data_IF_454392833306
#
_entry.id   IF_454392833306
#
_cell.length_a   1.000
_cell.length_b   1.000
_cell.length_c   1.000
_cell.angle_alpha   90.00
_cell.angle_beta   90.00
_cell.angle_gamma   90.00
#
_symmetry.space_group_name_H-M   'P 1'
#
loop_
_entity.id
_entity.type
_entity.pdbx_description
1 polymer ?
#
# COMPACT_ATOMS: atom_id res chain seq x y z
N UNK A 1 -8.04 34.13 33.11
CA UNK A 1 -8.13 32.53 33.02
C UNK A 1 -9.16 31.89 32.77
N UNK A 2 -9.05 31.18 31.83
CA UNK A 2 -10.84 30.66 31.38
C UNK A 2 -10.57 29.28 32.02
N UNK A 3 -11.52 29.29 32.96
CA UNK A 3 -11.81 27.42 33.23
C UNK A 3 -12.59 26.77 32.57
N UNK A 4 -11.64 25.45 32.59
CA UNK A 4 -12.05 24.60 32.14
C UNK A 4 -13.31 23.84 33.13
N UNK A 5 -13.93 23.28 32.46
CA UNK A 5 -15.01 22.29 32.80
C UNK A 5 -14.75 20.91 33.34
N UNK A 6 -15.11 20.77 34.68
CA UNK A 6 -14.56 19.60 34.88
C UNK A 6 -15.36 18.00 34.43
N UNK A 7 -16.07 18.33 33.74
CA UNK A 7 -16.65 17.29 32.51
C UNK A 7 -15.63 17.15 31.08
N UNK A 8 -15.05 18.35 30.98
CA UNK A 8 -14.21 17.70 29.66
C UNK A 8 -12.57 17.00 30.24
N UNK A 9 -12.42 17.15 31.57
CA UNK A 9 -11.71 16.09 32.06
C UNK A 9 -11.91 14.94 32.35
N UNK A 10 -13.24 14.73 32.78
CA UNK A 10 -13.61 13.53 33.07
C UNK A 10 -13.67 12.33 31.64
N UNK A 11 -14.15 13.25 30.31
CA UNK A 11 -13.88 12.67 29.69
C UNK A 11 -12.74 12.31 28.72
N UNK A 12 -11.65 13.28 28.90
CA UNK A 12 -10.35 12.94 28.59
C UNK A 12 -9.46 11.69 29.60
N UNK A 13 -10.18 11.59 30.79
CA UNK A 13 -10.12 10.57 31.98
C UNK A 13 -10.65 9.18 30.75
N UNK A 14 -11.36 9.17 30.54
CA UNK A 14 -12.78 8.24 29.83
C UNK A 14 -11.71 7.40 28.64
N UNK A 15 -10.85 8.53 27.48
CA UNK A 15 -10.56 7.73 26.77
C UNK A 15 -8.62 7.53 26.70
N UNK A 16 -9.16 7.11 28.81
CA UNK A 16 -7.50 6.44 28.73
C UNK A 16 -7.69 5.32 29.48
N UNK A 17 -8.89 4.62 29.01
CA UNK A 17 -9.45 3.41 29.05
C UNK A 17 -8.19 2.06 28.31
N UNK A 18 -6.90 2.22 28.25
CA UNK A 18 -6.53 1.39 27.69
C UNK A 18 -7.09 -0.26 27.30
N UNK A 19 -7.79 -0.75 26.38
CA UNK A 19 -8.19 -1.92 26.04
C UNK A 19 -6.93 -2.53 25.54
N UNK A 20 -6.85 -3.54 26.37
CA UNK A 20 -5.70 -4.69 26.19
C UNK A 20 -6.32 -5.10 24.86
N UNK A 21 -5.86 -4.69 23.51
CA UNK A 21 -6.13 -5.20 22.63
C UNK A 21 -5.17 -6.62 22.49
N UNK A 22 -5.43 -7.55 23.05
CA UNK A 22 -4.92 -8.79 22.51
C UNK A 22 -5.03 -9.19 21.39
N UNK A 23 -4.39 -8.80 20.04
CA UNK A 23 -5.01 -8.77 18.66
C UNK A 23 -3.59 -9.36 18.17
N UNK A 24 -3.32 -10.67 17.11
CA UNK A 24 -2.25 -11.14 16.63
C UNK A 24 -2.53 -12.92 16.48
N UNK A 25 -2.48 -13.25 15.31
CA UNK A 25 -2.48 -14.72 15.28
C UNK A 25 -0.79 -15.46 14.92
N UNK A 26 0.00 -15.27 15.99
CA UNK A 26 1.14 -16.02 16.40
C UNK A 26 1.39 -17.07 15.26
N UNK A 27 0.00 -18.51 15.79
CA UNK A 27 0.32 -19.48 15.41
C UNK A 27 0.75 -20.23 13.49
N UNK A 28 0.28 -18.87 12.87
CA UNK A 28 0.41 -18.93 11.39
C UNK A 28 1.83 -18.11 10.67
N UNK A 29 2.34 -17.13 11.71
CA UNK A 29 3.71 -16.48 11.29
C UNK A 29 4.64 -17.82 10.00
N UNK A 30 4.71 -17.60 8.50
CA UNK A 30 5.80 -18.47 7.94
C UNK A 30 5.01 -19.48 6.93
N UNK A 31 3.18 -19.35 7.16
CA UNK A 31 2.64 -19.85 6.31
C UNK A 31 2.32 -19.59 5.08
N UNK A 32 2.30 -18.20 5.00
CA UNK A 32 1.66 -17.45 3.83
C UNK A 32 2.73 -17.00 2.82
N UNK A 33 2.04 -17.37 1.40
CA UNK A 33 3.07 -16.87 0.34
C UNK A 33 2.39 -15.96 0.01
N UNK A 34 3.02 -15.46 -1.44
CA UNK A 34 2.59 -14.18 -1.80
C UNK A 34 2.60 -12.82 -1.16
N UNK A 35 3.82 -12.45 -0.38
CA UNK A 35 4.23 -11.45 0.61
C UNK A 35 4.45 -10.25 -0.13
N UNK A 36 4.39 -9.78 -0.99
CA UNK A 36 4.62 -8.78 -2.00
C UNK A 36 3.46 -8.22 -2.54
N UNK A 37 2.44 -8.71 -2.11
CA UNK A 37 1.06 -7.93 -2.38
C UNK A 37 0.89 -7.36 -0.89
N UNK A 38 1.68 -7.28 0.45
CA UNK A 38 1.97 -6.60 1.61
C UNK A 38 2.93 -5.58 1.14
N UNK A 39 3.35 -5.50 -0.24
CA UNK A 39 3.92 -4.24 -0.53
C UNK A 39 3.63 -3.05 -0.86
N UNK A 40 3.60 -1.81 -0.48
CA UNK A 40 2.91 -0.64 -0.96
C UNK A 40 4.22 -0.24 -1.99
N UNK A 41 3.87 0.50 -3.77
CA UNK A 41 4.83 0.81 -4.36
C UNK A 41 4.71 1.87 -4.71
N UNK A 42 3.92 2.94 -3.88
CA UNK A 42 3.59 4.36 -4.26
C UNK A 42 4.37 5.20 -3.40
N UNK A 43 5.24 6.00 -3.48
CA UNK A 43 5.98 7.03 -2.85
C UNK A 43 5.21 7.97 -1.65
N UNK A 44 4.28 8.51 -2.50
CA UNK A 44 3.20 9.18 -1.54
C UNK A 44 2.66 8.65 -0.02
N UNK A 45 1.73 7.46 -0.69
CA UNK A 45 1.73 6.79 0.26
C UNK A 45 2.53 5.72 1.49
N UNK A 46 3.49 5.61 0.77
CA UNK A 46 4.49 5.03 1.52
C UNK A 46 5.75 6.27 2.55
N UNK A 47 5.12 7.31 2.40
CA UNK A 47 5.81 8.39 3.63
C UNK A 47 5.22 8.17 4.68
N UNK A 48 4.18 7.81 4.79
CA UNK A 48 3.05 7.45 5.94
C UNK A 48 2.89 5.77 6.15
N UNK A 49 3.94 5.17 5.35
CA UNK A 49 3.69 3.08 5.43
C UNK A 49 2.53 2.70 5.04
N UNK A 50 1.88 3.67 4.00
CA UNK A 50 -0.18 3.25 3.90
C UNK A 50 -0.90 3.30 4.87
N UNK A 51 -0.48 3.92 6.06
CA UNK A 51 -1.17 4.53 7.23
C UNK A 51 -2.25 5.72 6.77
N UNK A 52 -2.40 6.21 5.83
CA UNK A 52 -3.22 7.14 5.33
C UNK A 52 -4.84 6.32 4.87
N UNK A 53 -5.07 4.75 5.11
CA UNK A 53 -6.19 4.47 4.88
C UNK A 53 -7.44 4.78 4.59
N UNK A 54 -7.87 6.11 5.74
CA UNK A 54 -8.80 7.20 5.86
C UNK A 54 -8.86 7.73 4.95
N UNK A 55 -7.68 8.54 4.38
CA UNK A 55 -7.60 9.85 3.69
C UNK A 55 -6.97 9.39 2.09
N UNK A 56 -6.22 8.58 1.65
CA UNK A 56 -5.70 7.99 0.40
C UNK A 56 -6.89 8.55 -0.70
N UNK A 57 -6.19 8.86 -1.50
CA UNK A 57 -6.57 9.61 -2.88
C UNK A 57 -6.28 8.89 -4.20
N UNK A 58 -6.95 9.38 -5.16
CA UNK A 58 -6.54 8.77 -6.57
C UNK A 58 -6.00 7.53 -7.01
N UNK A 59 -5.11 7.25 -7.80
CA UNK A 59 -4.37 6.03 -8.06
C UNK A 59 -3.67 5.47 -6.76
N UNK A 60 -3.15 5.68 -6.12
CA UNK A 60 -2.47 5.09 -5.12
C UNK A 60 -3.37 4.53 -3.86
N UNK A 61 -4.48 5.02 -3.99
CA UNK A 61 -5.44 4.03 -3.01
C UNK A 61 -6.14 2.79 -3.61
N UNK A 62 -5.50 2.39 -4.91
CA UNK A 62 -5.56 0.75 -5.07
C UNK A 62 -4.57 0.11 -4.29
N UNK A 63 -3.71 0.57 -4.18
CA UNK A 63 -2.63 -0.07 -2.91
C UNK A 63 -2.60 0.25 -1.36
N UNK A 64 -3.60 0.65 -0.80
CA UNK A 64 -3.79 1.44 0.42
C UNK A 64 -5.31 1.11 1.09
N UNK A 65 -6.27 2.28 0.34
CA UNK A 65 -7.82 1.83 0.24
C UNK A 65 -8.72 1.89 -0.88
N UNK A 66 -9.07 0.86 -1.77
CA UNK A 66 -9.73 1.01 -3.24
C UNK A 66 -10.54 2.44 -3.26
N UNK A 67 -11.72 2.78 -2.28
CA UNK A 67 -12.58 3.13 -2.19
C UNK A 67 -11.84 5.19 -2.34
N UNK A 68 -10.41 5.33 -1.74
CA UNK A 68 -9.96 6.75 -2.51
C UNK A 68 -9.91 6.66 -3.78
N UNK A 69 -9.83 5.62 -4.80
CA UNK A 69 -10.05 5.71 -6.10
C UNK A 69 -10.95 6.91 -6.46
N UNK A 70 -12.29 6.88 -5.76
CA UNK A 70 -13.35 7.39 -6.11
C UNK A 70 -12.99 8.91 -6.52
N UNK A 71 -12.13 9.51 -5.68
CA UNK A 71 -11.53 10.88 -5.81
C UNK A 71 -10.60 11.39 -6.94
N UNK A 72 -10.10 10.50 -7.74
CA UNK A 72 -9.96 10.73 -8.50
C UNK A 72 -10.81 11.83 -9.90
N UNK A 73 -9.84 12.80 -10.11
CA UNK A 73 -10.46 13.98 -10.97
C UNK A 73 -11.04 13.50 -12.01
N UNK A 74 -10.17 13.14 -13.02
CA UNK A 74 -10.09 13.03 -14.28
C UNK A 74 -9.48 11.45 -14.80
N UNK A 75 -8.28 11.87 -14.87
CA UNK A 75 -7.22 10.43 -15.07
C UNK A 75 -5.65 10.55 -14.53
N UNK A 76 -5.41 9.81 -13.77
CA UNK A 76 -4.16 10.09 -12.78
C UNK A 76 -3.10 8.69 -13.53
N UNK A 77 -2.29 8.71 -14.19
CA UNK A 77 -1.09 7.68 -14.79
C UNK A 77 0.28 7.87 -13.85
N UNK A 78 0.91 6.86 -13.27
CA UNK A 78 1.54 6.94 -12.35
C UNK A 78 2.80 5.85 -12.50
N UNK A 79 3.82 6.05 -12.51
CA UNK A 79 5.06 5.23 -12.30
C UNK A 79 6.25 4.81 -11.31
N UNK A 80 6.62 4.11 -10.67
CA UNK A 80 7.41 4.11 -9.98
C UNK A 80 7.87 3.04 -9.34
N UNK A 81 9.10 3.37 -8.33
CA UNK A 81 10.42 2.48 -7.96
C UNK A 81 10.58 2.57 -7.08
N UNK A 82 11.12 1.07 -5.93
CA UNK A 82 11.06 0.88 -4.81
C UNK A 82 12.92 0.04 -4.78
N UNK A 83 13.59 0.38 -4.44
CA UNK A 83 14.47 -0.04 -4.03
C UNK A 83 14.51 -0.60 -2.38
N UNK A 84 14.26 -1.87 -2.38
CA UNK A 84 13.15 -2.87 -1.31
C UNK A 84 14.49 -2.80 -0.59
N UNK A 85 15.26 -3.66 -1.40
CA UNK A 85 16.73 -4.06 -0.09
C UNK A 85 17.85 -3.39 -0.26
N UNK A 86 18.06 -1.92 -0.01
CA UNK A 86 19.52 -1.21 -0.52
C UNK A 86 20.59 -2.30 -0.19
N UNK A 87 21.50 -2.18 -1.22
CA UNK A 87 22.69 -3.08 -1.16
C UNK A 87 22.06 -4.78 -1.65
N UNK A 88 21.52 -5.07 -2.04
CA UNK A 88 21.05 -6.20 -2.93
C UNK A 88 20.32 -5.55 -4.47
N UNK A 89 20.03 -6.40 -5.09
CA UNK A 89 19.24 -6.09 -6.47
C UNK A 89 17.82 -6.67 -6.31
N UNK A 90 16.98 -6.72 -5.36
CA UNK A 90 15.40 -6.58 -4.42
C UNK A 90 15.02 -5.12 -5.22
N UNK A 91 14.04 -4.99 -6.01
CA UNK A 91 13.35 -3.85 -6.11
C UNK A 91 12.26 -4.18 -6.85
N UNK A 92 11.16 -3.47 -6.43
CA UNK A 92 9.72 -2.79 -7.45
C UNK A 92 9.63 -2.05 -8.22
N UNK A 93 8.95 -2.71 -9.23
CA UNK A 93 8.53 -1.70 -10.37
C UNK A 93 7.17 -1.54 -10.31
N UNK A 94 6.34 -0.29 -10.68
CA UNK A 94 5.38 -0.30 -10.75
C UNK A 94 4.26 0.71 -11.37
N UNK A 95 3.24 0.71 -12.19
CA UNK A 95 2.78 1.41 -13.46
C UNK A 95 1.24 1.56 -13.02
N UNK A 96 1.08 2.13 -12.67
CA UNK A 96 -0.83 2.59 -12.99
C UNK A 96 -1.55 3.42 -13.56
N UNK A 97 -2.98 3.51 -13.35
CA UNK A 97 -3.88 4.08 -13.89
C UNK A 97 -4.99 4.23 -13.30
N UNK A 98 -5.42 5.68 -13.38
CA UNK A 98 -7.11 5.79 -12.33
C UNK A 98 -7.65 6.72 -13.42
N UNK A 99 -8.99 5.96 -13.91
CA UNK A 99 -9.45 7.24 -14.77
C UNK A 99 -10.95 7.48 -13.99
N UNK A 100 -11.63 8.63 -13.93
CA UNK A 100 -12.79 9.01 -13.46
C UNK A 100 -13.72 8.48 -15.36
N UNK A 101 -15.19 7.99 -14.92
CA UNK A 101 -15.92 7.20 -15.34
C UNK A 101 -17.44 8.48 -15.26
N UNK A 102 -17.09 10.00 -15.24
CA UNK A 102 -18.22 10.38 -15.21
C UNK A 102 -19.07 10.10 -13.71
N UNK A 103 -20.41 9.75 -13.96
CA UNK A 103 -21.04 9.39 -12.91
C UNK A 103 -21.21 7.99 -11.97
N UNK A 104 -20.53 6.82 -13.46
CA UNK A 104 -20.29 5.56 -13.05
C UNK A 104 -19.68 5.28 -12.11
N UNK A 105 -18.47 5.93 -11.38
CA UNK A 105 -17.52 5.61 -10.88
C UNK A 105 -15.80 6.39 -11.45
N UNK A 106 -15.08 5.58 -10.69
CA UNK A 106 -13.45 5.25 -11.29
C UNK A 106 -13.06 3.93 -11.67
N UNK A 107 -12.65 3.79 -12.27
CA UNK A 107 -11.78 2.79 -12.58
C UNK A 107 -10.36 2.58 -12.69
N UNK A 108 -9.49 1.87 -12.17
CA UNK A 108 -7.85 1.69 -12.36
C UNK A 108 -7.67 0.40 -12.68
N UNK A 109 -6.05 0.43 -13.03
CA UNK A 109 -5.40 -0.93 -13.32
C UNK A 109 -3.97 -0.80 -12.54
N UNK A 110 -3.60 -1.27 -11.50
CA UNK A 110 -2.11 -1.29 -11.30
C UNK A 110 -1.41 -2.81 -11.44
N UNK A 111 0.26 -2.36 -12.40
CA UNK A 111 0.71 -3.50 -12.51
C UNK A 111 1.96 -3.43 -11.48
N UNK A 112 2.07 -4.47 -10.78
CA UNK A 112 3.19 -4.49 -9.76
C UNK A 112 4.26 -5.47 -10.38
N UNK A 113 5.55 -4.88 -10.06
CA UNK A 113 6.61 -6.14 -10.26
C UNK A 113 7.98 -6.22 -9.54
N UNK A 114 8.02 -7.04 -8.95
CA UNK A 114 9.01 -7.28 -7.60
C UNK A 114 9.96 -8.19 -8.60
N UNK A 115 11.20 -7.83 -8.43
CA UNK A 115 12.35 -8.62 -9.18
C UNK A 115 13.71 -8.95 -7.73
N UNK A 116 14.23 -9.92 -7.70
CA UNK A 116 15.08 -10.50 -6.62
C UNK A 116 16.43 -10.30 -7.41
N UNK A 117 16.45 -9.53 -8.80
CA UNK A 117 17.77 -9.70 -9.57
C UNK A 117 18.76 -11.18 -9.80
N UNK A 118 19.49 -11.32 -9.83
CA UNK A 118 20.17 -12.58 -10.79
C UNK A 118 21.03 -13.18 -8.96
N UNK A 119 20.55 -14.27 -8.79
CA UNK A 119 21.04 -15.15 -7.94
C UNK A 119 21.89 -16.30 -8.76
N UNK A 120 23.13 -16.66 -7.44
CA UNK A 120 23.69 -17.97 -8.44
C UNK A 120 23.48 -18.86 -7.66
N UNK A 121 23.54 -19.97 -8.91
CA UNK A 121 23.54 -21.88 -8.40
C UNK A 121 24.35 -21.84 -7.55
N UNK A 122 24.34 -22.33 -6.59
CA UNK A 122 25.39 -23.09 -5.87
C UNK A 122 24.72 -24.48 -5.31
N UNK A 123 25.64 -25.77 -5.44
CA UNK A 123 25.54 -26.76 -5.55
C UNK A 123 26.80 -27.47 -4.12
N UNK A 124 27.14 -28.65 -4.01
CA UNK A 124 28.17 -29.01 -2.79
C UNK A 124 29.42 -29.22 -3.49
N UNK A 125 29.77 -29.23 -4.62
CA UNK A 125 30.85 -29.04 -5.16
C UNK A 125 31.13 -27.46 -5.62
N UNK A 126 30.08 -26.93 -5.63
CA UNK A 126 30.41 -25.41 -6.43
C UNK A 126 29.93 -24.32 -5.04
N UNK A 127 29.98 -24.19 -3.92
CA UNK A 127 29.44 -23.34 -3.07
C UNK A 127 29.61 -22.23 -3.12
N UNK A 128 30.63 -21.74 -3.97
CA UNK A 128 30.34 -20.33 -4.73
C UNK A 128 30.03 -19.72 -5.54
N UNK A 129 29.30 -20.83 -6.32
CA UNK A 129 28.77 -20.72 -7.71
C UNK A 129 29.43 -20.78 -8.75
N UNK A 130 28.67 -20.38 -9.90
CA UNK A 130 29.63 -20.70 -10.91
C UNK A 130 29.18 -21.41 -11.79
N UNK A 131 28.02 -22.11 -11.48
CA UNK A 131 27.50 -23.04 -12.37
C UNK A 131 25.80 -22.54 -13.55
N UNK A 132 25.79 -21.01 -12.92
CA UNK A 132 24.29 -20.24 -13.62
C UNK A 132 23.72 -19.61 -12.51
N UNK A 133 22.99 -18.89 -13.14
CA UNK A 133 22.38 -18.00 -12.03
C UNK A 133 20.70 -18.35 -12.46
N UNK A 134 19.48 -17.88 -11.49
CA UNK A 134 17.98 -18.31 -11.90
C UNK A 134 17.57 -16.32 -11.27
N UNK A 135 16.29 -15.88 -11.75
CA UNK A 135 16.08 -14.75 -11.09
C UNK A 135 14.39 -15.25 -10.85
N UNK A 136 14.30 -15.39 -9.79
CA UNK A 136 12.74 -15.03 -9.28
C UNK A 136 12.13 -13.69 -9.82
N UNK A 137 11.12 -13.64 -9.75
CA UNK A 137 9.95 -12.43 -10.87
C UNK A 137 8.26 -13.19 -9.82
N UNK A 138 8.35 -11.96 -9.19
CA UNK A 138 6.82 -11.85 -8.35
C UNK A 138 6.14 -10.53 -8.54
N UNK A 139 4.59 -10.98 -9.69
CA UNK A 139 4.09 -9.95 -10.78
C UNK A 139 3.03 -9.84 -9.96
N UNK A 140 2.39 -8.73 -10.08
CA UNK A 140 0.56 -8.77 -9.06
C UNK A 140 -0.03 -7.58 -10.14
N UNK A 141 -1.58 -8.27 -10.88
CA UNK A 141 -1.59 -6.82 -11.50
C UNK A 141 -2.96 -6.74 -10.85
N UNK A 142 -3.37 -5.39 -10.38
CA UNK A 142 -5.01 -5.25 -10.11
C UNK A 142 -5.82 -4.56 -10.58
N UNK A 143 -7.11 -4.66 -10.78
CA UNK A 143 -8.33 -3.95 -11.53
C UNK A 143 -9.22 -3.34 -10.31
N UNK A 144 -9.11 -2.57 -10.45
CA UNK A 144 -10.12 -1.34 -9.48
C UNK A 144 -11.95 -1.09 -9.76
N UNK A 145 -12.60 -0.65 -9.03
CA UNK A 145 -13.79 -0.11 -9.37
C UNK A 145 -13.72 0.60 -8.09
N UNK A 146 -14.61 1.72 -8.33
CA UNK A 146 -14.66 2.69 -6.75
C UNK A 146 -15.72 3.73 -7.40
N UNK A 147 -16.98 4.05 -6.28
CA UNK A 147 -17.45 5.21 -6.57
C UNK A 147 -18.36 5.51 -5.05
N UNK A 148 -18.80 7.28 -5.33
CA UNK A 148 -19.24 8.13 -4.02
C UNK A 148 -20.71 7.30 -4.32
N UNK A 149 -21.30 7.30 -3.31
CA UNK A 149 -22.52 6.34 -2.97
C UNK A 149 -23.13 7.71 -2.11
N UNK A 150 -22.83 8.86 -1.27
CA UNK A 150 -23.56 9.54 -0.92
C UNK A 150 -22.72 10.69 -0.70
N UNK A 151 -22.75 11.75 -0.25
CA UNK A 151 -21.27 13.29 -0.37
C UNK A 151 -20.53 13.24 0.85
N UNK A 152 -20.19 11.44 1.83
CA UNK A 152 -19.79 11.18 2.81
C UNK A 152 -19.01 9.95 2.67
N UNK A 153 -19.95 9.08 1.88
CA UNK A 153 -19.40 7.28 1.58
C UNK A 153 -18.94 7.55 0.02
N UNK A 154 -17.93 6.94 0.19
CA UNK A 154 -17.05 6.16 -1.29
C UNK A 154 -16.82 4.99 -0.53
N UNK A 155 -17.16 4.31 -1.70
CA UNK A 155 -16.32 2.69 -1.66
C UNK A 155 -16.32 2.10 -2.82
N UNK A 156 -14.94 1.06 -2.80
CA UNK A 156 -14.51 0.68 -3.95
C UNK A 156 -14.22 -1.01 -4.03
N UNK A 157 -13.98 -1.70 -4.84
CA UNK A 157 -13.74 -3.16 -4.85
C UNK A 157 -12.69 -3.66 -5.92
N UNK A 158 -11.68 -4.38 -5.67
CA UNK A 158 -10.61 -4.44 -6.61
C UNK A 158 -10.71 -6.31 -6.69
N UNK A 159 -9.77 -6.58 -7.41
CA UNK A 159 -9.30 -7.85 -7.95
C UNK A 159 -7.83 -7.71 -8.07
N UNK A 160 -6.98 -8.30 -7.61
CA UNK A 160 -5.46 -8.56 -7.79
C UNK A 160 -5.59 -10.02 -8.54
N UNK A 161 -4.88 -10.19 -10.13
CA UNK A 161 -3.79 -11.94 -10.07
C UNK A 161 -2.84 -11.56 -9.35
N UNK A 162 -2.20 -12.88 -9.40
CA UNK A 162 -1.13 -13.14 -8.51
C UNK A 162 -0.46 -13.83 -8.80
N UNK A 163 1.14 -13.85 -9.39
CA UNK A 163 2.28 -14.95 -9.71
C UNK A 163 3.13 -14.89 -9.09
N UNK A 164 4.05 -16.02 -9.12
CA UNK A 164 5.06 -15.82 -8.73
C UNK A 164 6.14 -16.71 -9.57
N UNK A 165 6.81 -17.05 -9.92
CA UNK A 165 8.01 -17.34 -11.13
C UNK A 165 9.25 -17.63 -10.71
N UNK A 166 10.03 -19.19 -10.54
CA UNK A 166 11.45 -19.12 -11.32
C UNK A 166 11.09 -20.03 -12.43
N UNK A 167 12.90 -20.40 -12.62
CA UNK A 167 12.77 -20.69 -14.04
C UNK A 167 12.39 -22.32 -14.08
N UNK A 168 11.69 -23.01 -13.09
CA UNK A 168 11.20 -24.51 -12.97
C UNK A 168 10.30 -24.39 -12.24
N UNK A 169 9.46 -23.50 -11.14
CA UNK A 169 8.44 -23.63 -10.46
C UNK A 169 7.41 -22.07 -10.75
N UNK A 170 6.29 -22.16 -10.45
CA UNK A 170 5.02 -21.03 -10.71
C UNK A 170 4.20 -21.18 -10.00
N UNK A 171 3.66 -20.12 -9.06
CA UNK A 171 1.99 -20.41 -8.49
C UNK A 171 1.34 -19.09 -8.92
N UNK A 172 0.24 -19.26 -8.97
CA UNK A 172 -0.94 -18.38 -9.40
C UNK A 172 -2.26 -18.00 -8.61
N UNK A 173 -2.53 -17.20 -8.92
CA UNK A 173 -3.62 -17.12 -7.48
C UNK A 173 -4.41 -15.80 -7.97
N UNK A 174 -5.83 -15.33 -7.45
CA UNK A 174 -5.98 -14.47 -7.40
C UNK A 174 -6.65 -14.02 -5.77
N UNK A 175 -7.00 -12.54 -5.66
CA UNK A 175 -7.53 -12.06 -4.51
C UNK A 175 -8.47 -10.82 -4.73
N UNK A 176 -9.42 -10.82 -3.63
CA UNK A 176 -10.16 -9.50 -3.39
C UNK A 176 -9.83 -8.22 -2.61
N UNK A 177 -10.32 -7.23 -2.69
CA UNK A 177 -10.96 -6.39 -1.52
C UNK A 177 -11.57 -5.57 -1.88
N UNK A 178 -11.95 -5.19 -0.90
CA UNK A 178 -13.02 -4.29 -0.55
C UNK A 178 -12.62 -2.64 0.14
N UNK A 179 -13.19 -1.53 0.22
CA UNK A 179 -12.61 -0.37 0.82
C UNK A 179 -13.79 0.72 0.87
N UNK A 180 -13.97 1.15 2.05
CA UNK A 180 -14.97 2.28 2.41
C UNK A 180 -14.39 3.49 2.85
N UNK A 181 -14.62 4.98 2.38
CA UNK A 181 -13.95 5.90 3.04
C UNK A 181 -14.76 6.64 3.45
N UNK A 182 -15.28 7.66 4.36
CA UNK A 182 -16.67 7.90 5.41
C UNK A 182 -15.82 9.45 5.57
N UNK A 183 -16.25 10.47 5.04
CA UNK A 183 -15.48 11.93 4.62
C UNK A 183 -17.02 13.09 5.05
N UNK A 184 -16.49 13.59 6.15
CA UNK A 184 -17.60 14.65 6.95
C UNK A 184 -16.67 15.87 7.59
N UNK A 185 -17.56 16.63 7.81
CA UNK A 185 -17.28 18.46 8.49
C UNK A 185 -16.87 19.47 8.00
N UNK A 186 -16.98 20.42 7.97
CA UNK A 186 -17.22 21.60 7.40
C UNK A 186 -17.16 21.51 5.65
N UNK A 187 -15.58 21.32 5.93
CA UNK A 187 -14.66 20.94 4.79
C UNK A 187 -14.28 19.87 4.40
N UNK A 188 -15.00 18.45 4.78
CA UNK A 188 -14.35 17.30 4.28
C UNK A 188 -12.88 17.11 5.36
N UNK A 189 -13.27 17.82 6.24
CA UNK A 189 -12.08 17.83 7.57
C UNK A 189 -11.78 16.27 8.35
N UNK A 190 -12.66 15.43 8.52
CA UNK A 190 -12.99 14.97 9.23
C UNK A 190 -12.98 13.28 8.20
N UNK A 191 -12.10 12.39 8.04
CA UNK A 191 -12.09 11.01 7.52
C UNK A 191 -11.53 9.70 8.62
N UNK A 192 -12.59 9.01 7.62
CA UNK A 192 -12.03 7.41 8.66
C UNK A 192 -12.22 6.44 7.22
N UNK A 193 -11.94 5.36 7.40
CA UNK A 193 -11.72 4.34 6.62
C UNK A 193 -11.14 3.01 6.99
N UNK A 194 -11.75 2.00 6.38
CA UNK A 194 -12.02 0.99 6.36
C UNK A 194 -11.24 0.15 5.25
N UNK A 195 -10.60 -0.86 5.05
CA UNK A 195 -10.08 -1.26 3.70
C UNK A 195 -10.13 -3.19 4.16
N UNK A 196 -10.38 -4.19 3.35
CA UNK A 196 -9.99 -5.70 3.54
C UNK A 196 -9.22 -5.61 2.40
N UNK A 197 -8.07 -5.91 2.39
CA UNK A 197 -7.26 -6.38 1.42
C UNK A 197 -6.78 -7.90 1.51
N UNK A 198 -6.85 -8.39 -0.26
CA UNK A 198 -6.15 -9.94 -0.20
C UNK A 198 -6.85 -10.83 0.42
N UNK A 199 -7.88 -10.74 -0.07
CA UNK A 199 -8.88 -12.19 0.90
C UNK A 199 -8.62 -12.97 -0.96
N UNK A 200 -7.88 -14.06 -1.13
CA UNK A 200 -7.24 -14.49 -2.24
C UNK A 200 -7.70 -16.16 -1.85
N UNK A 201 -7.93 -16.77 -3.30
CA UNK A 201 -7.31 -18.26 -3.15
C UNK A 201 -6.53 -18.74 -2.91
N UNK A 202 -6.21 -20.31 -2.26
CA UNK A 202 -4.94 -20.46 -1.93
C UNK A 202 -3.95 -20.70 -2.97
N UNK A 203 -2.42 -20.18 -3.14
CA UNK A 203 -1.72 -20.84 -3.97
C UNK A 203 -1.18 -21.81 -3.93
N UNK A 204 -0.25 -22.44 -5.15
CA UNK A 204 0.60 -23.76 -5.09
C UNK A 204 1.21 -23.71 -6.24
N UNK A 205 2.66 -24.23 -5.73
CA UNK A 205 3.77 -24.14 -6.88
C UNK A 205 3.40 -25.72 -7.66
N UNK A 206 3.64 -24.94 -8.71
CA UNK A 206 4.09 -26.52 -9.64
C UNK A 206 5.07 -26.28 -10.86
N UNK A 207 5.76 -26.88 -11.24
CA UNK A 207 6.38 -27.14 -12.46
C UNK A 207 7.50 -28.08 -12.49
N UNK A 208 8.27 -28.53 -13.35
CA UNK A 208 9.37 -29.16 -13.00
C UNK A 208 10.50 -29.60 -12.31
N UNK A 209 10.55 -28.07 -11.90
CA UNK A 209 11.41 -28.15 -10.49
C UNK A 209 10.76 -29.39 -9.31
N UNK A 210 9.25 -29.74 -9.17
CA UNK A 210 9.13 -31.11 -8.61
C UNK A 210 8.92 -32.30 -9.51
N UNK A 211 9.62 -32.44 -10.09
CA UNK A 211 9.59 -33.71 -11.28
C UNK A 211 10.84 -34.43 -10.23
N UNK A 212 10.79 -35.77 -9.90
CA UNK A 212 12.01 -36.25 -9.07
C UNK A 212 12.15 -37.60 -10.53
N UNK A 213 13.45 -38.21 -11.04
CA UNK A 213 13.35 -39.25 -11.26
C UNK A 213 13.28 -40.74 -10.32
N UNK A 214 12.60 -41.41 -10.51
CA UNK A 214 12.28 -42.56 -9.14
C UNK A 214 12.42 -43.99 -9.77
N UNK A 215 13.28 -44.89 -9.44
CA UNK A 215 12.64 -46.63 -9.73
C UNK A 215 12.16 -46.96 -9.67
N UNK A 216 11.41 -47.55 -11.22
CA UNK A 216 9.75 -48.37 -10.63
C UNK A 216 9.44 -49.21 -9.84
N UNK A 217 8.65 -49.29 -8.89
CA UNK A 217 8.36 -50.16 -7.76
C UNK A 217 8.44 -51.68 -8.40
N UNK A 218 8.21 -51.84 -9.75
CA UNK A 218 8.14 -53.36 -9.46
C UNK A 218 9.98 -53.76 -10.35
N UNK A 219 10.35 -52.71 -10.76
CA UNK A 219 11.84 -52.90 -11.79
C UNK A 219 12.83 -51.62 -11.35
N UNK A 220 13.90 -52.04 -10.68
CA UNK A 220 14.75 -51.13 -10.10
C UNK A 220 16.06 -50.36 -11.61
N UNK A 221 15.81 -51.36 -13.14
CA UNK A 221 16.50 -50.58 -13.69
C UNK A 221 15.28 -50.16 -14.62
N UNK A 222 14.30 -49.48 -14.62
CA UNK A 222 13.34 -48.60 -15.05
C UNK A 222 12.83 -47.42 -14.40
N UNK A 223 13.63 -46.22 -15.04
CA UNK A 223 13.35 -44.77 -13.87
C UNK A 223 12.00 -44.72 -14.82
N UNK A 224 10.86 -43.94 -13.54
CA UNK A 224 9.82 -43.30 -13.85
C UNK A 224 10.12 -41.79 -13.53
N UNK A 225 9.21 -40.52 -14.45
CA UNK A 225 9.94 -39.09 -13.99
C UNK A 225 8.18 -39.19 -12.88
N UNK A 226 8.27 -39.30 -11.94
CA UNK A 226 6.98 -38.50 -11.09
C UNK A 226 7.43 -36.98 -10.40
N UNK A 227 6.13 -36.50 -10.24
CA UNK A 227 5.71 -35.28 -9.87
C UNK A 227 5.56 -35.27 -8.40
N UNK A 228 6.08 -34.87 -7.39
CA UNK A 228 5.85 -34.12 -6.20
C UNK A 228 4.82 -33.31 -6.08
N UNK A 229 3.78 -33.48 -5.22
CA UNK A 229 2.87 -32.26 -5.39
C UNK A 229 3.69 -31.57 -4.31
N UNK A 230 3.10 -29.88 -4.01
CA UNK A 230 3.75 -29.26 -3.39
C UNK A 230 3.01 -28.66 -2.37
N UNK A 231 2.91 -27.97 -1.21
CA UNK A 231 1.73 -27.89 -0.22
C UNK A 231 0.99 -26.30 -1.37
N UNK A 232 -0.37 -26.16 -0.24
CA UNK A 232 -0.97 -25.05 -0.59
C UNK A 232 -0.60 -23.88 0.55
N UNK A 233 -0.29 -22.85 -0.04
CA UNK A 233 -0.54 -21.76 1.16
C UNK A 233 -1.49 -20.64 1.02
N UNK A 234 -1.30 -19.93 1.83
CA UNK A 234 -2.67 -18.98 1.69
C UNK A 234 -1.72 -17.47 1.31
N UNK A 235 -2.69 -16.41 0.71
CA UNK A 235 -2.70 -14.82 0.87
C UNK A 235 -2.56 -14.68 1.78
N UNK A 236 -1.30 -12.97 1.82
CA UNK A 236 -1.66 -12.43 3.16
C UNK A 236 -2.62 -11.30 3.53
N UNK A 237 -4.22 -11.49 3.43
CA UNK A 237 -5.09 -10.72 4.13
C UNK A 237 -5.02 -9.92 5.22
N UNK A 238 -5.22 -8.95 5.12
CA UNK A 238 -5.18 -7.97 6.12
C UNK A 238 -6.53 -7.09 6.49
N UNK A 239 -7.04 -6.57 7.63
CA UNK A 239 -8.08 -5.61 7.61
C UNK A 239 -7.19 -4.35 7.98
N UNK A 240 -7.30 -3.03 7.49
CA UNK A 240 -6.37 -1.55 7.78
C UNK A 240 -8.25 -0.48 8.18
N UNK A 241 -7.68 -0.57 9.39
CA UNK A 241 -8.87 1.12 9.81
C UNK A 241 -8.32 1.67 10.51
N UNK A 242 -8.03 2.74 9.82
CA UNK A 242 -7.68 4.52 9.97
C UNK A 242 -8.82 5.64 10.23
N UNK A 243 -8.06 6.42 11.03
CA UNK A 243 -9.17 8.11 11.50
C UNK A 243 -8.20 9.34 10.92
N UNK A 244 -8.34 10.29 10.33
CA UNK A 244 -7.63 11.88 9.99
C UNK A 244 -8.44 12.84 9.81
N UNK A 245 -7.95 13.82 10.52
CA UNK A 245 -8.89 14.92 10.75
C UNK A 245 -7.54 15.90 10.52
N UNK A 246 -8.00 17.08 9.15
CA UNK A 246 -7.12 18.25 8.36
C UNK A 246 -7.50 19.36 9.05
N UNK A 247 -6.79 20.15 9.47
CA UNK A 247 -6.54 21.24 10.20
C UNK A 247 -6.52 22.05 9.12
N UNK A 248 -6.59 23.14 8.35
CA UNK A 248 -6.90 24.26 7.55
C UNK A 248 -5.93 24.97 9.00
N UNK A 249 -4.59 25.74 8.41
CA UNK A 249 -4.22 26.39 9.39
C UNK A 249 -4.48 28.29 9.20
N UNK A 250 -4.67 28.38 7.63
CA UNK A 250 -5.29 29.70 7.73
C UNK A 250 -6.81 30.01 7.26
N UNK A 251 -7.54 29.31 7.84
CA UNK A 251 -9.22 29.45 7.63
C UNK A 251 -9.10 30.26 8.15
N UNK A 252 -8.94 31.25 9.34
CA UNK A 252 -9.23 32.45 9.73
C UNK A 252 -8.65 33.49 9.26
N UNK A 253 -7.60 33.50 7.86
CA UNK A 253 -6.86 34.44 7.18
C UNK A 253 -7.78 34.15 6.00
N UNK A 254 -8.54 33.85 5.42
CA UNK A 254 -9.36 33.73 4.19
C UNK A 254 -10.34 34.87 3.68
N UNK A 255 -10.11 35.36 2.82
CA UNK A 255 -11.03 36.75 2.52
C UNK A 255 -12.33 35.89 1.88
N UNK A 256 -12.70 35.06 1.49
CA UNK A 256 -13.97 34.39 1.14
C UNK A 256 -13.94 33.09 1.77
N UNK A 257 -15.57 32.64 1.84
CA UNK A 257 -15.74 31.72 2.51
C UNK A 257 -15.52 30.36 1.30
N UNK A 258 -15.10 30.84 -0.15
CA UNK A 258 -14.86 30.23 -1.35
C UNK A 258 -13.57 29.86 -1.62
N UNK A 259 -12.10 30.78 -1.19
CA UNK A 259 -11.24 30.47 -1.05
C UNK A 259 -10.69 29.37 -0.53
N UNK A 260 -9.65 28.38 -0.93
CA UNK A 260 -9.28 27.26 -0.68
C UNK A 260 -8.41 27.65 0.66
N UNK A 261 -8.06 27.05 1.70
CA UNK A 261 -7.08 27.09 2.27
C UNK A 261 -5.59 26.89 1.99
N UNK A 262 -4.18 27.23 2.21
CA UNK A 262 -3.10 27.02 1.52
C UNK A 262 -2.06 26.21 2.56
N UNK A 263 -2.48 25.94 3.94
CA UNK A 263 -2.05 25.64 4.68
C UNK A 263 -3.06 24.65 5.53
N UNK A 264 -2.68 23.08 5.32
CA UNK A 264 -3.61 22.04 5.80
C UNK A 264 -2.54 21.38 6.51
N UNK A 265 -2.40 20.65 7.41
CA UNK A 265 -1.96 19.55 8.46
C UNK A 265 -2.58 18.83 8.55
N UNK A 266 -2.39 17.75 8.39
CA UNK A 266 -3.22 16.19 8.42
C UNK A 266 -2.50 15.60 9.34
N UNK A 267 -3.57 14.87 10.75
CA UNK A 267 -3.06 14.18 11.72
C UNK A 267 -4.20 12.60 11.32
N UNK A 268 -3.23 11.39 11.55
CA UNK A 268 -3.76 10.36 11.04
C UNK A 268 -3.55 9.22 12.33
N UNK A 269 -4.13 8.24 12.52
CA UNK A 269 -3.67 6.70 13.01
C UNK A 269 -4.30 5.92 12.38
N UNK A 270 -3.88 4.78 12.59
CA UNK A 270 -4.09 3.44 11.54
C UNK A 270 -3.89 1.93 12.73
N UNK A 271 -4.87 1.03 12.20
CA UNK A 271 -4.77 -0.24 12.87
C UNK A 271 -4.98 -1.08 11.71
N UNK A 272 -3.94 -2.21 11.69
CA UNK A 272 -3.77 -2.97 10.53
C UNK A 272 -3.64 -4.47 11.47
N UNK A 273 -5.15 -5.02 11.42
CA UNK A 273 -4.90 -6.86 12.06
C UNK A 273 -4.66 -7.52 10.48
N UNK A 274 -3.11 -8.45 10.83
CA UNK A 274 -2.77 -9.05 9.86
C UNK A 274 -3.18 -10.78 9.98
N UNK A 275 -3.15 -11.88 9.20
CA UNK A 275 -3.80 -13.05 9.23
C UNK A 275 -1.97 -13.83 9.44
N UNK A 276 -1.22 -13.15 9.08
CA UNK A 276 0.16 -13.80 9.30
C UNK A 276 1.55 -13.40 9.46
N UNK A 277 1.61 -11.80 9.26
CA UNK A 277 2.17 -11.00 10.20
C UNK A 277 2.18 -10.27 11.32
N UNK A 278 2.83 -9.63 12.11
CA UNK A 278 2.18 -8.78 13.13
C UNK A 278 1.09 -7.95 13.14
N UNK A 279 0.04 -7.73 13.57
CA UNK A 279 -0.83 -6.59 13.78
C UNK A 279 0.32 -5.04 14.32
N UNK A 280 -0.11 -3.96 13.49
CA UNK A 280 0.64 -2.95 13.98
C UNK A 280 -0.56 -1.70 14.10
N UNK A 281 -0.43 -1.09 14.75
CA UNK A 281 -0.60 0.62 14.89
C UNK A 281 0.04 1.15 14.66
N UNK A 282 0.24 2.67 13.95
CA UNK A 282 1.04 3.52 14.06
C UNK A 282 0.07 5.23 13.78
N UNK A 283 0.69 6.03 13.63
CA UNK A 283 -0.36 7.51 13.37
C UNK A 283 1.37 8.32 12.81
N UNK A 284 0.64 9.51 12.21
CA UNK A 284 1.56 10.48 11.28
C UNK A 284 1.23 12.23 10.88
N UNK A 285 2.01 12.43 10.47
CA UNK A 285 1.54 14.00 10.17
C UNK A 285 1.87 13.92 8.90
N UNK A 286 0.76 14.57 7.88
CA UNK A 286 1.07 14.92 6.83
C UNK A 286 0.69 17.39 6.93
N UNK A 287 1.86 17.92 6.40
CA UNK A 287 1.62 19.05 5.94
C UNK A 287 1.97 19.86 4.67
N UNK A 288 0.56 19.97 3.96
CA UNK A 288 0.14 20.64 2.67
C UNK A 288 0.64 22.05 2.46
N UNK A 289 1.04 22.28 1.83
CA UNK A 289 1.44 23.75 0.99
C UNK A 289 0.89 23.75 -0.23
N UNK A 290 -0.35 24.60 -0.39
CA UNK A 290 -1.40 24.74 -1.65
C UNK A 290 -1.16 23.47 -2.68
N UNK A 291 -1.63 22.67 -1.60
CA UNK A 291 -1.27 21.19 -2.55
C UNK A 291 0.24 20.74 -3.35
N UNK A 292 0.91 21.61 -3.14
CA UNK A 292 1.78 21.73 -4.17
C UNK A 292 3.22 20.90 -3.20
N UNK A 293 3.79 21.32 -2.58
CA UNK A 293 4.58 21.04 -1.33
C UNK A 293 3.87 20.02 -0.23
N UNK A 294 4.09 18.67 -0.25
CA UNK A 294 3.84 18.08 1.30
C UNK A 294 4.80 17.23 1.59
N UNK A 295 4.80 16.92 3.08
CA UNK A 295 5.16 16.31 3.86
C UNK A 295 5.34 15.89 4.63
N UNK A 296 5.59 14.25 5.03
CA UNK A 296 5.05 13.52 5.81
C UNK A 296 5.79 13.12 6.75
N UNK A 297 5.61 12.41 7.95
CA UNK A 297 6.25 11.62 8.76
C UNK A 297 5.56 10.58 9.85
N UNK A 298 5.94 9.77 10.02
CA UNK A 298 5.10 8.76 10.67
C UNK A 298 5.54 7.94 11.46
N UNK A 299 4.89 7.02 12.02
CA UNK A 299 5.94 6.00 13.44
C UNK A 299 4.57 4.87 12.74
N UNK A 300 5.30 3.17 12.65
CA UNK A 300 4.08 2.40 12.44
C UNK A 300 4.89 1.47 14.27
N UNK A 301 4.18 1.14 14.62
CA UNK A 301 4.34 0.52 15.93
C UNK A 301 4.32 -1.02 15.81
N UNK A 302 4.75 -2.38 15.92
CA UNK A 302 4.29 -3.39 15.68
C UNK A 302 5.02 -4.67 16.96
N UNK A 303 4.84 -5.58 17.53
CA UNK A 303 5.21 -6.13 18.68
C UNK A 303 6.43 -6.49 18.30
N UNK A 304 7.61 -6.29 19.16
CA UNK A 304 8.91 -6.47 19.19
C UNK A 304 9.91 -5.62 18.06
N UNK A 305 9.39 -4.85 17.87
CA UNK A 305 10.12 -3.92 16.72
C UNK A 305 11.50 -3.29 17.93
N UNK A 306 12.53 -3.30 16.88
CA UNK A 306 13.56 -2.92 17.49
C UNK A 306 14.29 -3.73 18.53
N UNK A 307 13.60 -5.15 18.97
CA UNK A 307 14.40 -5.59 19.56
C UNK A 307 14.50 -7.20 18.74
N UNK A 308 15.73 -8.29 19.20
CA UNK A 308 16.20 -9.22 18.92
C UNK A 308 14.87 -10.19 18.86
N UNK A 309 13.79 -10.06 18.80
CA UNK A 309 12.66 -10.67 18.58
C UNK A 309 12.08 -10.03 17.11
N UNK A 310 12.83 -9.16 16.89
CA UNK A 310 11.24 -8.76 16.18
C UNK A 310 11.31 -9.09 14.43
N UNK A 311 10.24 -9.57 13.89
CA UNK A 311 10.00 -10.00 12.56
C UNK A 311 9.54 -9.00 11.55
N UNK A 312 10.13 -7.77 11.38
CA UNK A 312 9.85 -6.84 10.51
C UNK A 312 11.58 -5.84 10.62
N UNK A 313 12.12 -6.01 9.19
CA UNK A 313 13.24 -5.32 8.83
C UNK A 313 13.18 -3.70 9.04
N UNK A 314 11.68 -3.18 9.29
CA UNK A 314 11.94 -1.62 9.33
C UNK A 314 11.86 -1.14 11.10
N UNK A 315 12.32 0.32 11.27
CA UNK A 315 12.74 0.45 12.53
C UNK A 315 11.67 1.11 12.74
N UNK A 316 10.09 1.18 12.27
CA UNK A 316 9.00 1.76 12.29
C UNK A 316 8.46 3.60 11.96
N UNK A 317 10.19 4.55 11.82
CA UNK A 317 9.94 5.66 11.43
C UNK A 317 9.60 5.38 9.88
N UNK A 318 8.63 6.76 9.21
CA UNK A 318 8.81 6.61 7.71
C UNK A 318 8.65 8.19 7.49
N UNK A 319 9.40 8.64 6.24
CA UNK A 319 9.02 10.10 5.85
C UNK A 319 8.87 9.99 4.42
N UNK A 320 8.34 11.51 4.21
CA UNK A 320 8.32 11.01 2.69
C UNK A 320 7.87 12.31 2.31
N UNK A 321 8.38 12.95 0.87
CA UNK A 321 7.97 15.03 0.78
C UNK A 321 6.96 14.42 -1.00
N UNK A 322 6.32 15.39 -1.22
CA UNK A 322 6.08 15.21 -2.63
C UNK A 322 6.00 16.76 -3.14
N UNK A 323 6.68 16.76 -4.37
CA UNK A 323 6.63 18.36 -5.04
C UNK A 323 5.63 18.04 -6.07
N UNK A 324 4.69 18.61 -6.55
CA UNK A 324 3.88 18.69 -7.96
C UNK A 324 3.32 20.27 -8.22
N UNK A 325 3.16 20.24 -9.47
CA UNK A 325 3.33 21.16 -10.72
C UNK A 325 2.61 21.62 -11.63
N UNK A 326 1.57 22.34 -11.58
CA UNK A 326 0.33 22.36 -13.11
C UNK A 326 1.02 22.58 -14.26
N UNK A 327 1.01 22.19 -15.17
CA UNK A 327 1.79 22.70 -16.35
C UNK A 327 0.65 23.57 -17.18
N UNK A 328 1.12 25.04 -16.84
CA UNK A 328 -0.18 25.90 -17.81
C UNK A 328 -1.24 25.92 -16.55
N UNK A 329 -2.83 27.04 -16.72
CA UNK A 329 -3.39 27.16 -16.50
C UNK A 329 -4.86 26.25 -15.87
N UNK A 330 -4.28 25.21 -17.09
CA UNK A 330 -5.97 24.12 -16.96
C UNK A 330 -5.07 22.80 -17.89
N UNK A 331 -3.58 23.20 -17.39
CA UNK A 331 -3.16 21.29 -18.20
C UNK A 331 -2.83 20.56 -16.94
N UNK A 332 -2.11 19.42 -17.08
CA UNK A 332 -1.97 18.36 -16.20
C UNK A 332 -0.59 18.43 -15.17
N UNK A 333 -1.35 18.08 -13.95
CA UNK A 333 -0.33 18.23 -12.71
C UNK A 333 0.52 17.54 -12.70
N UNK A 334 2.04 17.21 -12.80
CA UNK A 334 3.04 16.54 -12.70
C UNK A 334 3.25 16.37 -11.23
N UNK A 335 3.21 15.42 -10.55
CA UNK A 335 4.01 14.73 -9.22
C UNK A 335 5.13 14.10 -9.47
N UNK A 336 5.74 14.48 -8.29
CA UNK A 336 7.67 14.03 -8.07
C UNK A 336 7.21 13.12 -6.72
N UNK A 337 6.98 12.24 -6.11
CA UNK A 337 6.79 11.47 -5.07
C UNK A 337 8.20 10.81 -4.33
N UNK A 338 8.60 10.96 -3.56
CA UNK A 338 10.34 10.44 -2.48
C UNK A 338 9.57 9.97 -1.21
N UNK A 339 9.85 8.65 -1.00
CA UNK A 339 9.87 8.19 0.53
C UNK A 339 10.58 7.45 1.12
N UNK A 340 11.32 7.03 2.09
CA UNK A 340 12.23 6.73 2.91
C UNK A 340 11.75 6.33 4.31
N UNK A 341 12.08 4.73 4.17
CA UNK A 341 11.74 4.05 5.43
C UNK A 341 12.91 3.06 5.86
N UNK A 342 13.68 3.50 7.07
CA UNK A 342 14.77 2.84 7.83
C UNK A 342 14.10 1.95 8.41
N UNK A 343 15.13 1.25 7.81
CA UNK A 343 15.43 -0.85 8.20
C UNK A 343 16.38 -0.49 9.13
N UNK A 344 16.51 -1.50 10.08
CA UNK A 344 17.30 -2.00 11.25
C UNK A 344 18.27 -2.76 10.53
N UNK A 345 17.88 -3.91 9.80
CA UNK A 345 18.88 -4.83 9.10
C UNK A 345 18.27 -5.58 7.49
N UNK A 346 18.80 -5.05 7.04
CA UNK A 346 20.31 -4.32 6.86
C UNK A 346 20.16 -2.40 7.06
N UNK A 347 21.26 -2.00 7.68
CA UNK A 347 20.74 -0.43 7.38
C UNK A 347 20.71 0.67 6.97
N UNK A 348 20.21 0.29 5.58
CA UNK A 348 20.44 0.74 4.21
C UNK A 348 18.88 1.40 3.66
N UNK A 349 17.80 1.01 4.50
CA UNK A 349 16.49 1.38 4.39
C UNK A 349 15.74 1.09 2.70
N UNK A 350 14.20 1.65 3.03
CA UNK A 350 13.70 1.23 1.46
C UNK A 350 13.65 2.73 1.34
N UNK A 351 13.80 2.82 -0.11
CA UNK A 351 14.00 4.34 -0.97
C UNK A 351 12.58 4.16 -1.98
N UNK A 352 11.42 4.41 -1.91
CA UNK A 352 10.58 4.96 -3.01
C UNK A 352 10.14 5.87 -3.90
N UNK A 353 10.78 6.15 -4.98
CA UNK A 353 10.07 7.40 -6.06
C UNK A 353 8.87 7.19 -7.00
N UNK A 354 8.29 8.00 -7.08
CA UNK A 354 7.15 7.97 -7.71
C UNK A 354 6.91 9.00 -8.72
N UNK A 355 7.08 9.04 -10.25
CA UNK A 355 6.13 10.03 -11.05
C UNK A 355 4.77 10.18 -11.60
N UNK A 356 4.11 10.96 -10.90
CA UNK A 356 2.55 10.84 -11.35
C UNK A 356 2.20 11.86 -12.34
N UNK A 357 1.18 11.88 -13.55
CA UNK A 357 0.68 12.83 -14.24
C UNK A 357 -1.18 12.51 -14.07
N UNK A 358 -1.58 13.60 -13.04
CA UNK A 358 -2.57 13.56 -13.14
C UNK A 358 -3.63 14.91 -13.90
N UNK A 359 -4.25 14.57 -14.87
CA UNK A 359 -5.39 15.40 -15.86
C UNK A 359 -6.23 15.84 -14.84
N UNK A 360 -7.04 17.30 -15.46
CA UNK A 360 -7.89 17.80 -14.40
C UNK A 360 -8.94 17.56 -15.30
N UNK A 361 -10.04 18.04 -15.18
CA UNK A 361 -11.52 17.60 -15.73
C UNK A 361 -12.22 19.23 -16.14
N UNK A 362 -12.04 19.27 -17.49
CA UNK A 362 -12.33 20.44 -18.12
C UNK A 362 -13.74 21.03 -17.45
N UNK A 363 -13.59 22.03 -16.66
CA UNK A 363 -15.14 22.63 -16.39
C UNK A 363 -15.90 23.35 -17.68
N UNK A 364 -16.86 22.58 -17.62
CA UNK A 364 -17.32 23.39 -19.24
C UNK A 364 -17.31 24.98 -18.68
N UNK A 365 -17.06 25.72 -19.87
CA UNK A 365 -17.46 26.88 -19.56
C UNK A 365 -18.75 27.48 -19.30
N UNK A 366 -19.45 27.80 -18.55
CA UNK A 366 -20.97 28.20 -18.19
C UNK A 366 -20.88 29.36 -19.20
N UNK A 367 -21.25 29.26 -19.85
CA UNK A 367 -21.78 30.42 -21.01
C UNK A 367 -22.82 31.10 -20.51
N UNK A 368 -22.44 32.13 -19.55
CA UNK A 368 -23.27 33.28 -19.30
C UNK A 368 -22.74 34.65 -19.66
N UNK A 369 -22.85 34.44 -20.93
CA UNK A 369 -23.13 35.59 -21.69
C UNK A 369 -24.45 35.22 -22.88
N UNK A 370 -25.59 35.40 -22.74
CA UNK A 370 -26.59 36.84 -23.01
C UNK A 370 -27.69 37.14 -22.11
#
# INVERSE_FOLDING_TARGET
MKKFSPKAVLMIGALGMSFAAIAGNKDRTGQAGATELLVNPWGQSTGLFGMNVSGVKGLEAMKCNIAGMAFTDNMEIGVSHTIYLSGSQVSVNNIGISKKMGNFGAIGANIMAMSFGSIDITDYDHPEGGIGTYSPSFYNIELGYSKTFSNSIHAGVGVTLVSEQITNAHASGAAFEAGVQYVTGKRDNFHFGITLRNIGTNMRFSGSGFSINSDAPENANYQLNRTVPSEKFEMPTYLSMGASYDFFLDENHLKSENDKPKHRLSVLINFTSNSFINDYIGGGLEYSFHDMLMLRGGYRYEKGIGSDNSVTMYTGVCAGATIQHGIGENGPILALDYSYRPTARPANGVHTISLRLMTRNKRAKTDDED
#
